data_IF_552758339544
#
_entry.id   IF_552758339544
#
_cell.length_a   1.000
_cell.length_b   1.000
_cell.length_c   1.000
_cell.angle_alpha   90.00
_cell.angle_beta   90.00
_cell.angle_gamma   90.00
#
_symmetry.space_group_name_H-M   'P 1'
#
loop_
_entity.id
_entity.type
_entity.pdbx_description
1 polymer ?
#
# COMPACT_ATOMS: atom_id res chain seq x y z
N UNK A 1 33.91 22.25 11.35
CA UNK A 1 32.46 22.17 11.66
C UNK A 1 31.33 21.04 11.29
N UNK A 2 30.33 21.25 11.75
CA UNK A 2 29.44 20.12 11.01
C UNK A 2 29.23 20.56 10.00
N UNK A 3 28.48 20.19 9.05
CA UNK A 3 27.55 19.90 8.05
C UNK A 3 26.13 21.03 8.31
N UNK A 4 25.74 20.87 9.55
CA UNK A 4 24.72 21.60 10.52
C UNK A 4 25.36 22.62 11.13
N UNK A 5 24.41 23.57 11.12
CA UNK A 5 25.11 24.83 11.40
C UNK A 5 24.02 24.81 13.12
N UNK A 6 23.07 24.13 12.85
CA UNK A 6 22.30 23.77 14.17
C UNK A 6 22.97 22.88 15.41
N UNK A 7 23.99 21.78 14.69
CA UNK A 7 25.04 20.73 15.65
C UNK A 7 26.45 21.76 16.00
N UNK A 8 26.35 22.86 15.00
CA UNK A 8 27.65 23.61 15.72
C UNK A 8 27.02 24.98 16.93
N UNK A 9 26.46 25.22 16.80
CA UNK A 9 25.29 26.15 18.11
C UNK A 9 24.84 25.64 19.11
N UNK A 10 24.52 24.30 19.04
CA UNK A 10 24.34 23.37 20.20
C UNK A 10 25.76 23.37 21.14
N UNK A 11 26.84 23.03 20.30
CA UNK A 11 28.51 22.84 20.82
C UNK A 11 28.65 24.16 21.70
N UNK A 12 28.53 25.25 20.56
CA UNK A 12 28.80 26.68 21.21
C UNK A 12 27.75 26.83 22.35
N UNK A 13 26.58 26.89 22.58
CA UNK A 13 25.99 26.98 23.36
C UNK A 13 25.60 26.34 24.53
N UNK A 14 26.91 25.23 25.04
CA UNK A 14 27.29 24.77 26.00
C UNK A 14 28.32 25.69 27.21
N UNK A 15 28.59 26.56 26.31
CA UNK A 15 29.75 27.59 27.09
C UNK A 15 28.66 28.85 27.50
N UNK A 16 28.81 29.42 28.52
CA UNK A 16 28.61 30.84 28.92
C UNK A 16 26.87 30.76 28.83
N UNK A 17 26.24 29.37 29.72
CA UNK A 17 25.12 29.34 30.79
C UNK A 17 24.96 30.06 31.38
N UNK A 18 23.18 30.14 31.79
CA UNK A 18 22.87 31.41 32.83
C UNK A 18 23.59 32.26 33.08
N UNK A 19 24.17 33.09 31.70
CA UNK A 19 25.25 34.33 32.14
C UNK A 19 26.63 34.42 32.86
N UNK A 20 26.94 32.99 32.77
CA UNK A 20 28.44 32.95 32.99
C UNK A 20 29.50 33.33 32.11
N UNK A 21 30.65 33.81 32.36
CA UNK A 21 31.43 34.24 31.21
C UNK A 21 31.47 32.59 30.47
N UNK A 22 31.75 33.17 28.99
CA UNK A 22 32.30 31.88 28.36
C UNK A 22 32.74 32.28 26.61
N UNK A 23 33.47 31.35 26.03
CA UNK A 23 34.06 31.79 24.87
C UNK A 23 34.20 30.56 24.10
N UNK A 24 33.92 30.42 22.73
CA UNK A 24 34.01 28.71 21.75
C UNK A 24 34.52 29.73 20.77
N UNK A 25 35.92 28.44 20.32
CA UNK A 25 36.47 28.60 18.87
C UNK A 25 36.45 27.70 18.03
N UNK A 26 36.11 27.40 17.27
CA UNK A 26 35.55 26.26 15.91
C UNK A 26 37.13 26.40 15.29
N UNK A 27 37.59 25.58 15.00
CA UNK A 27 39.12 24.87 14.01
C UNK A 27 38.48 24.05 12.95
N UNK A 28 39.04 24.64 11.80
CA UNK A 28 38.30 24.22 10.74
C UNK A 28 39.53 24.01 9.63
N UNK A 29 39.66 22.85 8.56
CA UNK A 29 40.84 22.78 7.36
C UNK A 29 39.99 23.16 6.49
N UNK A 30 41.05 23.39 5.61
CA UNK A 30 40.21 24.03 4.00
C UNK A 30 40.17 22.89 3.34
N UNK A 31 40.87 21.10 3.48
CA UNK A 31 40.77 19.83 3.34
C UNK A 31 39.60 19.44 3.99
N UNK A 32 38.86 19.94 4.59
CA UNK A 32 37.76 19.80 5.15
C UNK A 32 36.75 19.46 4.22
N UNK A 33 35.80 18.30 4.18
CA UNK A 33 34.75 17.30 2.95
C UNK A 33 33.61 18.69 2.63
N UNK A 34 33.18 19.65 3.50
CA UNK A 34 32.47 20.88 3.28
C UNK A 34 33.10 22.39 2.57
N UNK A 35 34.30 22.05 2.84
CA UNK A 35 34.71 23.32 2.21
C UNK A 35 35.36 23.01 1.02
N UNK A 36 35.46 21.58 0.63
CA UNK A 36 36.10 21.19 -0.84
C UNK A 36 34.62 20.81 -1.67
N UNK A 37 33.66 20.73 -1.18
CA UNK A 37 32.35 20.30 -1.76
C UNK A 37 31.44 21.87 -2.07
N UNK A 38 31.48 22.48 -1.07
CA UNK A 38 30.88 23.83 -1.06
C UNK A 38 31.34 24.88 -0.78
N UNK A 39 32.61 25.16 -0.59
CA UNK A 39 33.26 26.26 -0.68
C UNK A 39 33.99 27.31 -1.40
N UNK A 40 34.39 25.77 -2.40
CA UNK A 40 35.35 25.70 -3.33
C UNK A 40 35.87 27.12 -4.05
N UNK A 41 34.67 27.50 -4.96
CA UNK A 41 35.22 29.03 -5.47
C UNK A 41 35.56 30.32 -4.64
N UNK A 42 34.26 30.44 -3.78
CA UNK A 42 34.85 32.04 -2.64
C UNK A 42 36.06 31.54 -1.81
N UNK A 43 36.46 30.71 -1.14
CA UNK A 43 37.08 30.21 -0.11
C UNK A 43 38.69 30.47 -1.30
N UNK A 44 38.88 29.36 -2.40
CA UNK A 44 40.13 29.74 -3.15
C UNK A 44 40.58 30.81 -3.81
N UNK A 45 39.36 31.93 -3.77
CA UNK A 45 39.66 32.69 -4.25
C UNK A 45 40.06 34.20 -3.22
N UNK A 46 39.52 34.02 -1.80
CA UNK A 46 40.42 34.73 -0.54
C UNK A 46 41.73 34.09 -0.47
N UNK A 47 41.80 32.86 -0.45
CA UNK A 47 43.55 32.38 -0.82
C UNK A 47 44.52 33.24 -1.64
N UNK A 48 44.07 33.04 -2.73
CA UNK A 48 44.44 33.37 -3.76
C UNK A 48 44.92 35.04 -3.51
N UNK A 49 43.75 35.76 -3.06
CA UNK A 49 44.20 36.63 -2.91
C UNK A 49 45.05 37.09 -1.63
N UNK A 50 45.09 36.43 -0.21
CA UNK A 50 45.87 36.40 0.76
C UNK A 50 47.39 35.98 0.46
N UNK A 51 47.81 35.66 -0.50
CA UNK A 51 48.94 35.10 -0.91
C UNK A 51 49.81 34.94 0.87
N UNK A 52 49.55 33.78 1.52
CA UNK A 52 50.00 33.47 2.57
C UNK A 52 50.42 32.20 2.70
N UNK A 53 51.60 32.02 3.59
CA UNK A 53 52.07 30.93 3.83
C UNK A 53 51.13 29.73 4.58
N UNK A 54 51.34 28.47 3.99
CA UNK A 54 50.53 27.02 4.46
C UNK A 54 50.10 27.45 5.89
N UNK A 55 51.28 27.55 6.81
CA UNK A 55 51.21 27.25 8.02
C UNK A 55 50.71 28.72 9.32
N UNK A 56 49.69 29.95 8.69
CA UNK A 56 49.63 30.68 9.43
C UNK A 56 48.23 30.37 10.01
N UNK A 57 47.73 30.64 10.71
CA UNK A 57 46.64 30.53 11.13
C UNK A 57 45.40 31.99 10.62
N UNK A 58 44.70 31.55 10.30
CA UNK A 58 43.81 32.42 9.27
C UNK A 58 42.60 32.94 10.16
N UNK A 59 42.16 34.04 10.62
CA UNK A 59 41.08 34.66 11.67
C UNK A 59 40.81 35.94 10.78
N UNK A 60 39.78 35.73 9.33
CA UNK A 60 39.79 37.03 8.89
C UNK A 60 38.00 36.73 8.57
N UNK A 61 37.32 38.05 9.09
CA UNK A 61 35.73 38.01 8.75
C UNK A 61 34.83 38.15 7.57
N UNK A 62 35.67 37.90 7.00
CA UNK A 62 35.25 37.25 5.28
C UNK A 62 35.30 35.49 5.00
N UNK A 63 36.28 35.27 5.53
CA UNK A 63 36.43 33.65 5.88
C UNK A 63 35.46 32.77 6.53
N UNK A 64 35.09 33.55 7.39
CA UNK A 64 33.92 33.14 8.18
C UNK A 64 32.51 33.46 7.85
N UNK A 65 32.28 34.57 7.17
CA UNK A 65 30.75 34.42 6.44
C UNK A 65 31.24 33.04 4.72
N UNK A 66 32.41 33.12 4.48
CA UNK A 66 32.22 32.29 3.74
C UNK A 66 32.01 30.67 3.94
N UNK A 67 32.05 30.05 4.95
CA UNK A 67 32.20 28.98 5.61
C UNK A 67 30.70 29.03 6.12
N UNK A 68 29.70 30.02 6.62
CA UNK A 68 28.77 30.03 6.74
C UNK A 68 27.55 29.71 5.75
N UNK A 69 28.04 30.74 4.42
CA UNK A 69 27.52 30.27 3.31
C UNK A 69 27.50 28.94 2.90
N UNK A 70 28.92 28.51 2.82
CA UNK A 70 29.04 26.96 2.36
C UNK A 70 28.25 26.34 2.94
N UNK A 71 28.11 25.99 4.88
CA UNK A 71 26.98 25.63 5.38
C UNK A 71 25.78 25.62 5.11
N UNK A 72 25.14 26.98 4.94
CA UNK A 72 23.70 27.20 4.45
C UNK A 72 23.68 26.39 2.91
N UNK A 73 24.18 26.41 1.98
CA UNK A 73 24.27 25.43 0.83
C UNK A 73 24.00 23.91 1.07
N UNK A 74 24.90 23.21 2.12
CA UNK A 74 24.78 22.12 2.54
C UNK A 74 23.27 21.79 2.99
N UNK A 75 23.02 23.15 4.08
CA UNK A 75 21.86 22.65 4.47
C UNK A 75 20.51 22.45 3.39
N UNK A 76 20.43 23.50 2.34
CA UNK A 76 19.47 24.10 1.73
C UNK A 76 19.26 22.42 0.52
N UNK A 77 21.15 21.80 0.28
CA UNK A 77 20.80 20.50 -0.36
C UNK A 77 20.33 19.52 0.43
N UNK A 78 20.67 19.64 1.34
CA UNK A 78 19.98 18.01 1.99
C UNK A 78 17.87 18.55 2.52
N UNK A 79 17.91 19.57 2.57
CA UNK A 79 16.53 20.14 2.52
C UNK A 79 15.69 19.94 1.26
N UNK A 80 16.41 19.89 0.41
CA UNK A 80 15.78 19.81 -0.91
C UNK A 80 16.00 18.07 -1.61
N UNK A 81 16.69 17.31 -0.80
CA UNK A 81 17.01 16.11 -1.05
C UNK A 81 15.78 15.26 -0.13
N UNK A 82 15.58 15.94 1.19
CA UNK A 82 14.29 15.41 1.71
C UNK A 82 13.25 15.86 1.92
N UNK A 83 12.78 16.76 1.22
CA UNK A 83 11.92 17.31 0.37
C UNK A 83 11.45 16.68 -0.22
N UNK A 84 12.29 16.15 -1.62
CA UNK A 84 11.65 15.40 -2.54
C UNK A 84 11.19 13.95 -1.98
N UNK A 85 12.03 13.44 -1.31
CA UNK A 85 11.89 12.16 0.06
C UNK A 85 10.07 12.25 0.30
N UNK A 86 10.02 12.93 0.90
CA UNK A 86 8.73 13.48 0.98
C UNK A 86 7.39 13.69 0.41
N UNK A 87 7.81 14.32 -0.46
CA UNK A 87 7.07 14.08 -1.70
C UNK A 87 6.43 13.03 -2.27
N UNK A 88 7.37 12.12 -2.28
CA UNK A 88 7.17 10.16 -2.60
C UNK A 88 6.57 9.84 -1.60
N UNK A 89 6.57 10.30 -0.59
CA UNK A 89 5.86 9.73 0.84
C UNK A 89 4.68 10.16 0.83
N UNK A 90 4.22 11.36 0.61
CA UNK A 90 3.05 11.85 0.55
C UNK A 90 1.83 10.95 0.00
N UNK A 91 2.42 11.01 -1.51
CA UNK A 91 1.52 9.97 -2.13
C UNK A 91 1.82 8.16 -1.35
N UNK A 92 2.41 7.56 -0.88
CA UNK A 92 2.13 6.58 -0.43
C UNK A 92 1.11 6.88 1.08
N UNK A 93 1.21 7.94 1.85
CA UNK A 93 0.54 8.18 2.47
C UNK A 93 -0.81 8.50 2.52
N UNK A 94 -1.58 9.15 1.27
CA UNK A 94 -2.64 9.11 0.63
C UNK A 94 -3.37 7.84 0.37
N UNK A 95 -2.64 6.61 -0.66
CA UNK A 95 -2.88 5.60 -0.02
C UNK A 95 -3.01 5.04 0.64
N UNK A 96 -2.24 5.03 2.03
CA UNK A 96 -2.32 4.32 3.40
C UNK A 96 -3.57 4.28 4.13
N UNK A 97 -4.05 6.27 3.50
CA UNK A 97 -5.43 7.00 4.36
C UNK A 97 -6.33 6.35 4.15
N UNK A 98 -6.64 6.01 2.46
CA UNK A 98 -7.89 5.43 1.85
C UNK A 98 -7.80 4.26 2.61
N UNK A 99 -6.83 3.00 2.49
CA UNK A 99 -6.93 1.33 2.99
C UNK A 99 -7.46 1.29 4.47
N UNK A 100 -6.88 2.27 5.17
CA UNK A 100 -6.65 2.19 6.59
C UNK A 100 -8.71 2.61 6.83
N UNK A 101 -8.55 3.06 6.57
CA UNK A 101 -9.89 3.63 6.27
C UNK A 101 -11.04 2.84 5.87
N UNK A 102 -11.14 2.38 4.94
CA UNK A 102 -11.90 1.16 4.78
C UNK A 102 -11.35 0.03 5.34
N UNK A 103 -10.27 -0.60 5.81
CA UNK A 103 -10.07 -1.39 6.95
C UNK A 103 -10.64 -1.37 8.04
N UNK A 104 -11.13 -0.23 8.99
CA UNK A 104 -11.38 0.24 9.82
C UNK A 104 -12.72 -0.02 9.53
N UNK A 105 -13.58 0.51 8.27
CA UNK A 105 -14.84 0.62 8.16
C UNK A 105 -15.18 -0.95 8.18
N UNK A 106 -14.96 -1.69 7.84
CA UNK A 106 -14.64 -3.22 8.06
C UNK A 106 -14.72 -3.94 9.10
N UNK A 107 -13.85 -3.82 9.95
CA UNK A 107 -13.86 -3.84 11.38
C UNK A 107 -15.12 -3.38 12.39
N UNK A 108 -15.24 -2.00 12.02
CA UNK A 108 -16.65 -1.68 12.66
C UNK A 108 -18.24 -2.42 12.43
N UNK A 109 -17.97 -2.64 11.03
CA UNK A 109 -18.90 -2.65 10.51
C UNK A 109 -19.81 -4.24 10.45
N UNK A 110 -20.84 -4.15 11.31
CA UNK A 110 -21.34 -5.46 11.27
C UNK A 110 -21.62 -6.71 10.39
N UNK A 111 -22.41 -5.91 9.25
CA UNK A 111 -23.03 -6.44 8.32
C UNK A 111 -22.28 -5.52 6.54
N UNK A 112 -21.89 -6.88 5.67
CA UNK A 112 -21.27 -6.29 4.66
C UNK A 112 -21.54 -6.60 3.31
N UNK A 113 -23.12 -7.40 3.43
CA UNK A 113 -24.06 -7.75 2.12
C UNK A 113 -24.13 -6.68 1.39
N UNK A 114 -24.85 -5.63 1.65
CA UNK A 114 -25.28 -4.58 0.56
C UNK A 114 -24.18 -4.15 -0.51
N UNK A 115 -22.79 -3.80 0.81
CA UNK A 115 -21.56 -3.73 0.15
C UNK A 115 -21.29 -4.94 -0.99
N UNK A 116 -21.52 -6.16 -1.01
CA UNK A 116 -20.76 -7.25 -1.66
C UNK A 116 -21.73 -7.22 -2.59
N UNK A 117 -23.37 -6.93 -2.50
CA UNK A 117 -24.47 -6.91 -3.71
C UNK A 117 -24.14 -5.79 -4.83
N UNK A 118 -23.73 -4.72 -4.39
CA UNK A 118 -23.48 -3.48 -4.86
C UNK A 118 -22.47 -3.72 -5.70
N UNK A 119 -21.13 -4.43 -5.34
CA UNK A 119 -19.88 -4.80 -6.06
C UNK A 119 -20.16 -5.64 -7.08
N UNK A 120 -20.90 -6.84 -7.03
CA UNK A 120 -21.66 -7.84 -7.82
C UNK A 120 -22.22 -7.20 -8.73
N UNK A 121 -22.97 -6.01 -8.07
CA UNK A 121 -23.87 -5.77 -9.34
C UNK A 121 -23.08 -5.24 -10.71
N UNK A 122 -22.06 -4.29 -10.10
CA UNK A 122 -20.67 -3.51 -11.02
C UNK A 122 -20.20 -4.24 -11.62
N UNK A 123 -19.40 -5.40 -11.06
CA UNK A 123 -18.85 -6.20 -12.16
C UNK A 123 -19.72 -7.05 -13.07
N UNK A 124 -20.79 -7.25 -12.67
CA UNK A 124 -21.61 -8.10 -13.64
C UNK A 124 -22.06 -7.61 -15.08
N UNK A 125 -22.10 -6.05 -14.66
CA UNK A 125 -22.06 -4.57 -15.30
C UNK A 125 -21.35 -4.54 -16.62
N UNK A 126 -20.14 -4.67 -15.29
CA UNK A 126 -18.70 -4.38 -16.38
C UNK A 126 -18.52 -5.12 -17.40
N UNK A 127 -18.88 -6.97 -17.08
CA UNK A 127 -18.68 -7.62 -18.19
C UNK A 127 -19.48 -7.99 -18.77
N UNK A 128 -20.87 -7.25 -18.87
CA UNK A 128 -21.69 -7.85 -19.69
C UNK A 128 -21.72 -6.39 -20.50
N UNK A 129 -20.92 -5.35 -20.32
CA UNK A 129 -20.69 -4.51 -21.24
C UNK A 129 -20.03 -4.96 -22.45
N UNK A 130 -18.58 -4.80 -21.43
CA UNK A 130 -17.21 -5.75 -22.22
C UNK A 130 -17.47 -6.56 -23.50
N UNK A 131 -18.37 -7.78 -23.09
CA UNK A 131 -18.76 -8.12 -24.37
C UNK A 131 -20.32 -7.96 -25.08
N UNK A 132 -21.01 -7.45 -24.43
CA UNK A 132 -22.23 -7.10 -25.41
C UNK A 132 -22.10 -5.69 -25.72
N UNK A 133 -21.76 -4.74 -25.27
CA UNK A 133 -21.83 -3.10 -26.17
C UNK A 133 -21.09 -2.94 -27.53
N UNK A 134 -20.44 -4.41 -28.08
CA UNK A 134 -20.05 -3.90 -29.27
C UNK A 134 -21.29 -4.07 -30.44
N UNK A 135 -21.31 -3.62 -31.51
CA UNK A 135 -21.93 -3.80 -33.07
C UNK A 135 -22.42 -5.34 -32.68
N UNK A 136 -23.88 -5.80 -33.27
CA UNK A 136 -24.61 -7.25 -33.51
C UNK A 136 -23.32 -8.00 -33.85
N UNK A 137 -22.55 -7.81 -35.09
CA UNK A 137 -21.35 -8.95 -35.18
C UNK A 137 -20.21 -9.15 -34.36
N UNK A 138 -19.84 -8.35 -33.21
CA UNK A 138 -18.83 -8.93 -32.83
C UNK A 138 -19.59 -9.03 -31.10
N UNK A 139 -20.80 -9.14 -30.91
CA UNK A 139 -21.45 -10.08 -29.63
C UNK A 139 -20.84 -11.49 -29.40
N UNK A 140 -19.86 -11.20 -28.18
CA UNK A 140 -19.18 -12.50 -27.56
C UNK A 140 -19.77 -12.83 -26.46
N UNK A 141 -20.64 -13.59 -26.62
CA UNK A 141 -21.70 -14.52 -25.50
C UNK A 141 -20.34 -16.08 -25.53
N UNK A 142 -19.75 -16.19 -25.50
CA UNK A 142 -18.63 -17.33 -25.12
C UNK A 142 -18.02 -16.51 -24.18
N UNK A 143 -17.66 -15.60 -24.60
CA UNK A 143 -16.62 -14.79 -23.72
C UNK A 143 -16.95 -14.10 -22.51
N UNK A 144 -18.61 -14.07 -22.36
CA UNK A 144 -19.00 -13.39 -21.78
C UNK A 144 -19.79 -14.55 -20.97
N UNK A 145 -19.96 -16.11 -21.16
CA UNK A 145 -20.08 -16.91 -20.21
C UNK A 145 -18.76 -17.34 -19.55
N UNK A 146 -17.77 -17.12 -20.03
CA UNK A 146 -16.54 -17.60 -19.53
C UNK A 146 -16.50 -16.56 -18.32
N UNK A 147 -16.12 -15.02 -18.46
CA UNK A 147 -16.21 -14.28 -18.40
C UNK A 147 -16.97 -14.41 -16.12
N UNK A 148 -18.10 -14.55 -16.87
CA UNK A 148 -19.35 -14.87 -15.50
C UNK A 148 -18.72 -16.49 -14.94
N UNK A 149 -18.48 -17.22 -15.42
CA UNK A 149 -18.19 -18.37 -14.93
C UNK A 149 -16.79 -17.93 -13.77
N UNK A 150 -15.81 -17.26 -14.39
CA UNK A 150 -14.68 -17.35 -13.97
C UNK A 150 -14.96 -16.51 -12.29
N UNK A 151 -15.55 -14.95 -12.51
CA UNK A 151 -16.22 -14.73 -11.23
C UNK A 151 -16.96 -15.36 -10.56
N UNK A 152 -18.39 -16.17 -10.92
CA UNK A 152 -19.07 -16.73 -10.10
C UNK A 152 -19.12 -17.87 -9.74
N UNK A 153 -18.05 -18.72 -10.26
CA UNK A 153 -18.05 -20.34 -10.35
C UNK A 153 -19.43 -20.89 -11.54
N UNK A 154 -20.48 -20.47 -11.65
CA UNK A 154 -21.39 -20.59 -12.37
C UNK A 154 -21.26 -20.59 -13.78
N UNK A 155 -21.66 -22.09 -14.55
CA UNK A 155 -21.36 -22.34 -16.33
C UNK A 155 -22.83 -22.20 -16.14
N UNK A 156 -22.58 -20.75 -17.47
CA UNK A 156 -24.49 -20.40 -18.09
C UNK A 156 -23.96 -20.80 -19.65
N UNK A 157 -24.38 -21.85 -20.20
CA UNK A 157 -23.82 -22.28 -22.19
C UNK A 157 -24.53 -21.00 -22.72
N UNK A 158 -23.65 -20.68 -23.42
CA UNK A 158 -23.37 -19.39 -24.66
C UNK A 158 -24.97 -19.84 -25.32
N UNK A 159 -25.19 -20.51 -25.59
CA UNK A 159 -26.82 -20.58 -26.27
C UNK A 159 -27.57 -20.45 -25.68
N UNK A 160 -27.80 -20.22 -24.33
CA UNK A 160 -28.54 -19.69 -23.82
C UNK A 160 -28.81 -18.32 -23.03
N UNK A 161 -27.78 -17.86 -23.30
CA UNK A 161 -27.90 -16.11 -23.30
C UNK A 161 -28.22 -15.97 -24.56
N UNK A 162 -28.16 -16.61 -25.74
CA UNK A 162 -28.95 -16.09 -26.75
C UNK A 162 -29.82 -16.04 -26.99
N UNK A 163 -30.70 -16.94 -26.19
CA UNK A 163 -31.89 -16.78 -25.95
C UNK A 163 -32.77 -15.44 -25.42
N UNK A 164 -32.00 -15.26 -24.73
CA UNK A 164 -32.52 -14.21 -23.92
C UNK A 164 -32.53 -12.72 -24.87
N UNK A 165 -33.08 -11.72 -24.42
CA UNK A 165 -33.33 -10.09 -25.10
C UNK A 165 -31.75 -9.81 -24.72
N UNK A 166 -31.16 -8.78 -25.10
CA UNK A 166 -29.73 -8.35 -24.93
C UNK A 166 -30.00 -7.30 -23.88
N UNK A 167 -30.92 -6.89 -23.58
CA UNK A 167 -31.44 -5.99 -22.45
C UNK A 167 -31.59 -6.77 -21.58
N UNK A 168 -31.95 -7.56 -21.57
CA UNK A 168 -32.57 -8.58 -20.16
C UNK A 168 -31.28 -9.60 -19.91
N UNK A 169 -30.29 -9.31 -20.98
CA UNK A 169 -29.46 -10.54 -20.11
C UNK A 169 -28.40 -9.75 -19.11
N UNK A 170 -28.36 -8.72 -18.67
CA UNK A 170 -27.63 -8.12 -17.41
C UNK A 170 -28.92 -8.43 -16.42
N UNK A 171 -29.77 -8.11 -16.33
CA UNK A 171 -30.85 -8.32 -15.14
C UNK A 171 -30.88 -10.13 -14.80
N UNK A 172 -31.06 -11.13 -15.91
CA UNK A 172 -30.95 -12.66 -15.77
C UNK A 172 -29.55 -12.88 -15.23
N UNK A 173 -28.65 -12.36 -15.65
CA UNK A 173 -27.15 -12.23 -15.03
C UNK A 173 -26.95 -12.62 -13.38
N UNK A 174 -27.70 -10.69 -13.30
CA UNK A 174 -27.25 -10.09 -11.95
C UNK A 174 -28.56 -11.53 -10.76
N UNK A 175 -29.78 -11.85 -11.42
CA UNK A 175 -30.66 -12.69 -10.84
C UNK A 175 -30.47 -14.20 -10.03
N UNK A 176 -29.34 -14.55 -10.91
CA UNK A 176 -28.67 -15.48 -11.17
C UNK A 176 -27.46 -15.79 -10.20
N UNK A 177 -27.18 -14.47 -10.28
CA UNK A 177 -25.89 -14.35 -9.21
C UNK A 177 -26.51 -14.04 -8.04
N UNK A 178 -27.56 -12.99 -7.64
CA UNK A 178 -27.91 -12.87 -6.05
C UNK A 178 -28.59 -13.95 -5.85
N UNK A 179 -29.14 -14.93 -6.77
CA UNK A 179 -29.78 -15.92 -6.06
C UNK A 179 -28.73 -17.02 -5.58
N UNK A 180 -27.68 -16.97 -6.26
CA UNK A 180 -26.18 -18.00 -5.64
C UNK A 180 -25.76 -17.39 -4.38
N UNK A 181 -25.45 -16.34 -3.99
CA UNK A 181 -25.14 -15.90 -2.85
C UNK A 181 -26.22 -15.87 -1.99
N UNK A 182 -27.53 -16.14 -2.19
CA UNK A 182 -28.40 -16.43 -1.30
C UNK A 182 -28.72 -17.64 -0.56
N UNK A 183 -28.06 -18.85 -1.80
CA UNK A 183 -28.36 -20.27 -1.67
C UNK A 183 -26.95 -20.57 -0.87
N UNK A 184 -26.14 -19.73 -0.98
CA UNK A 184 -24.98 -19.70 -0.12
C UNK A 184 -24.79 -19.70 1.10
N UNK A 185 -25.60 -18.29 1.68
CA UNK A 185 -25.47 -18.13 2.68
C UNK A 185 -26.31 -18.88 3.81
N UNK A 186 -27.81 -19.30 2.93
CA UNK A 186 -28.11 -19.95 3.93
C UNK A 186 -27.48 -21.74 4.41
N UNK A 187 -27.00 -22.38 3.27
CA UNK A 187 -25.86 -23.24 3.31
C UNK A 187 -25.12 -23.04 4.05
N UNK A 188 -24.12 -22.34 4.57
CA UNK A 188 -23.42 -21.85 5.85
C UNK A 188 -24.01 -21.56 6.89
N UNK A 189 -25.48 -21.00 6.91
CA UNK A 189 -26.23 -21.34 8.32
C UNK A 189 -26.60 -22.94 8.30
N UNK A 190 -27.00 -23.34 7.87
CA UNK A 190 -27.50 -25.12 8.03
C UNK A 190 -26.10 -25.22 8.35
N UNK A 191 -24.40 -25.40 7.46
CA UNK A 191 -23.81 -26.01 8.49
C UNK A 191 -23.34 -25.58 9.76
N UNK A 192 -23.42 -24.35 9.67
CA UNK A 192 -23.43 -23.78 11.40
C UNK A 192 -23.85 -24.19 12.26
N UNK A 193 -25.53 -24.35 12.09
CA UNK A 193 -26.73 -25.37 13.19
C UNK A 193 -26.23 -27.01 12.79
N UNK A 194 -25.46 -27.28 12.29
CA UNK A 194 -25.22 -28.86 12.42
C UNK A 194 -24.13 -29.32 12.91
N UNK A 195 -22.99 -28.28 12.69
CA UNK A 195 -21.59 -28.15 13.36
C UNK A 195 -20.91 -27.71 13.89
N UNK A 196 -21.31 -27.86 15.20
CA UNK A 196 -20.37 -27.25 16.26
C UNK A 196 -19.26 -26.73 16.31
N UNK A 197 -18.42 -27.00 15.43
CA UNK A 197 -17.23 -26.47 15.09
C UNK A 197 -17.18 -25.17 14.62
N UNK A 198 -17.89 -25.52 13.56
CA UNK A 198 -18.07 -24.06 12.71
C UNK A 198 -18.66 -23.14 13.84
N UNK A 199 -19.74 -23.87 14.60
CA UNK A 199 -20.58 -22.39 15.06
C UNK A 199 -20.01 -22.11 16.23
N UNK A 200 -18.95 -22.56 16.87
CA UNK A 200 -17.56 -21.98 17.95
C UNK A 200 -16.75 -21.03 17.02
N UNK A 201 -16.73 -20.93 15.49
CA UNK A 201 -15.49 -20.44 15.29
C UNK A 201 -16.14 -19.11 14.48
N UNK A 202 -17.44 -19.55 13.93
CA UNK A 202 -18.10 -18.42 13.14
C UNK A 202 -19.59 -18.24 13.88
N UNK A 203 -20.03 -18.39 14.85
CA UNK A 203 -21.23 -17.98 15.35
C UNK A 203 -22.16 -18.32 14.46
N UNK A 204 -23.44 -17.53 14.63
CA UNK A 204 -24.82 -18.36 14.26
C UNK A 204 -25.06 -17.42 12.72
N UNK A 205 -24.35 -16.59 12.17
CA UNK A 205 -23.89 -15.94 11.23
C UNK A 205 -22.64 -16.14 10.42
N UNK A 206 -22.05 -17.32 9.81
CA UNK A 206 -20.82 -17.68 9.28
C UNK A 206 -20.54 -16.44 8.15
N UNK A 207 -21.40 -15.95 7.74
CA UNK A 207 -21.63 -15.41 6.14
C UNK A 207 -20.95 -14.25 6.72
N UNK A 208 -21.04 -13.49 7.37
CA UNK A 208 -20.58 -12.24 8.12
C UNK A 208 -19.43 -12.06 8.16
N UNK A 209 -19.11 -12.79 9.31
CA UNK A 209 -17.82 -13.43 9.83
C UNK A 209 -16.88 -13.58 8.57
N UNK A 210 -16.92 -14.48 7.41
CA UNK A 210 -16.13 -14.83 6.37
C UNK A 210 -16.23 -13.77 5.70
N UNK A 211 -17.17 -12.89 5.27
CA UNK A 211 -17.11 -11.73 4.79
C UNK A 211 -15.60 -10.51 5.25
N UNK A 212 -16.31 -10.60 6.09
CA UNK A 212 -15.46 -9.63 6.70
C UNK A 212 -13.98 -10.16 6.75
N UNK A 213 -13.49 -11.71 7.68
CA UNK A 213 -12.55 -11.55 7.58
C UNK A 213 -11.64 -12.58 6.23
N UNK A 214 -12.36 -12.47 4.93
CA UNK A 214 -11.71 -12.62 3.53
C UNK A 214 -11.62 -11.37 3.10
N UNK A 215 -12.26 -10.56 3.13
CA UNK A 215 -12.29 -9.26 2.81
C UNK A 215 -10.79 -8.41 3.35
N UNK A 216 -10.84 -8.32 5.01
CA UNK A 216 -9.27 -7.80 4.74
C UNK A 216 -8.12 -8.76 4.52
N UNK A 217 -8.61 -10.07 4.83
CA UNK A 217 -7.30 -10.90 4.56
C UNK A 217 -6.91 -10.45 2.89
N UNK A 218 -7.84 -10.09 1.94
CA UNK A 218 -7.89 -9.68 0.93
C UNK A 218 -6.87 -8.25 0.92
N UNK A 219 -6.80 -6.93 1.29
CA UNK A 219 -6.87 -6.14 1.49
C UNK A 219 -5.31 -5.85 2.00
N UNK A 220 -5.13 -6.87 2.66
CA UNK A 220 -3.56 -6.61 3.69
C UNK A 220 -2.66 -7.46 3.14
N UNK A 221 -3.41 -8.30 2.40
CA UNK A 221 -2.34 -9.10 0.70
C UNK A 221 -1.94 -8.23 0.04
N UNK A 222 -3.22 -7.76 -0.94
CA UNK A 222 -2.62 -6.49 -2.03
C UNK A 222 -2.37 -5.29 -1.95
N UNK A 223 -2.52 -4.70 -0.45
CA UNK A 223 -1.90 -3.78 -0.16
C UNK A 223 -0.49 -4.08 -0.05
N UNK A 224 0.44 -5.15 0.93
CA UNK A 224 1.75 -5.42 0.36
C UNK A 224 2.27 -5.29 -0.92
N UNK A 225 1.60 -6.45 -1.48
CA UNK A 225 1.91 -6.80 -2.90
C UNK A 225 2.11 -4.67 -3.91
N UNK A 226 1.03 -3.71 -3.39
CA UNK A 226 1.18 -2.33 -4.04
C UNK A 226 2.65 -1.65 -3.13
N UNK A 227 2.63 -2.04 -2.04
CA UNK A 227 3.94 -1.81 -1.34
C UNK A 227 5.39 -1.94 -2.09
N UNK A 228 5.27 -2.98 -2.33
CA UNK A 228 6.25 -3.51 -3.23
C UNK A 228 6.22 -2.90 -4.74
N UNK A 229 5.27 -2.88 -4.94
CA UNK A 229 5.36 -2.73 -6.60
C UNK A 229 5.83 -0.97 -6.02
N UNK A 230 4.97 -0.36 -5.51
CA UNK A 230 5.59 0.98 -5.54
C UNK A 230 6.60 1.37 -4.96
N UNK A 231 7.80 0.60 -4.46
CA UNK A 231 8.94 0.54 -4.04
C UNK A 231 9.64 0.43 -5.20
N UNK A 232 9.44 -0.63 -5.83
CA UNK A 232 9.93 -0.90 -7.64
C UNK A 232 9.79 0.54 -8.39
N UNK A 233 8.85 1.16 -8.35
CA UNK A 233 8.47 1.99 -9.24
C UNK A 233 9.06 3.32 -9.03
N UNK A 234 9.00 3.65 -7.71
CA UNK A 234 10.23 4.91 -6.79
C UNK A 234 11.69 4.32 -7.35
N UNK A 235 12.43 3.08 -7.54
CA UNK A 235 13.77 2.92 -8.19
C UNK A 235 13.87 3.03 -9.43
N UNK A 236 13.06 2.74 -10.32
CA UNK A 236 12.89 2.66 -12.03
C UNK A 236 12.58 4.14 -12.14
N UNK A 237 11.82 5.09 -11.43
CA UNK A 237 10.95 5.81 -12.20
C UNK A 237 12.03 6.99 -12.14
N UNK A 238 13.58 7.21 -11.59
CA UNK A 238 14.80 8.33 -12.16
C UNK A 238 15.22 8.04 -13.43
N UNK A 239 14.53 7.38 -13.65
CA UNK A 239 15.44 6.70 -15.55
C UNK A 239 14.26 7.30 -16.12
N UNK A 240 13.36 7.96 -16.00
CA UNK A 240 12.21 8.88 -16.71
C UNK A 240 13.03 10.28 -16.62
N UNK A 241 13.67 10.61 -15.89
CA UNK A 241 14.10 11.79 -16.11
C UNK A 241 15.20 11.93 -17.13
N UNK A 242 15.59 11.20 -17.93
CA UNK A 242 16.02 11.12 -19.05
C UNK A 242 15.80 11.49 -20.08
N UNK A 243 14.23 11.79 -20.41
CA UNK A 243 12.72 11.75 -21.33
C UNK A 243 12.36 13.33 -21.11
N UNK A 244 13.01 13.95 -19.95
CA UNK A 244 12.72 15.59 -19.49
C UNK A 244 10.92 15.57 -18.73
N UNK A 245 10.72 14.25 -18.90
CA UNK A 245 9.44 14.67 -17.18
C UNK A 245 10.18 14.33 -16.44
N UNK A 246 9.54 15.09 -15.05
CA UNK A 246 9.22 15.10 -13.75
C UNK A 246 8.96 13.70 -13.33
N UNK A 247 10.09 13.06 -12.38
CA UNK A 247 9.86 11.44 -12.48
C UNK A 247 8.89 11.57 -11.22
N UNK A 248 8.70 12.80 -10.22
CA UNK A 248 7.50 12.84 -9.02
C UNK A 248 5.84 12.46 -9.91
N UNK A 249 5.96 13.17 -10.53
CA UNK A 249 4.29 13.41 -11.84
C UNK A 249 4.48 12.01 -12.32
N UNK A 250 5.56 11.48 -13.00
CA UNK A 250 5.59 9.99 -13.18
C UNK A 250 5.39 9.17 -12.33
N UNK A 251 5.54 9.45 -11.42
CA UNK A 251 5.45 8.41 -9.65
C UNK A 251 3.80 9.12 -9.15
N UNK A 252 3.23 9.82 -9.83
CA UNK A 252 2.04 10.30 -8.86
C UNK A 252 0.81 9.57 -9.98
N UNK A 253 0.68 9.44 -11.48
CA UNK A 253 0.55 8.99 -11.75
C UNK A 253 0.09 7.50 -11.97
N UNK A 254 1.57 6.97 -12.49
CA UNK A 254 1.73 5.19 -12.01
C UNK A 254 1.57 4.50 -11.44
N UNK A 255 1.98 5.47 -9.78
CA UNK A 255 1.34 5.42 -8.45
C UNK A 255 -0.19 4.56 -8.34
N UNK A 256 -0.90 5.75 -8.70
CA UNK A 256 -2.23 6.01 -8.87
C UNK A 256 -2.42 4.90 -9.43
N UNK A 257 -2.20 4.77 -10.47
CA UNK A 257 -2.89 3.74 -11.76
C UNK A 257 -2.49 2.31 -10.89
N UNK A 258 -1.61 1.90 -10.26
CA UNK A 258 -1.48 0.75 -9.44
C UNK A 258 -2.35 0.78 -8.76
N UNK A 259 -2.46 2.03 -7.75
CA UNK A 259 -3.69 1.95 -6.52
C UNK A 259 -4.94 1.49 -7.27
N UNK A 260 -5.69 2.05 -8.34
CA UNK A 260 -6.51 1.17 -8.96
C UNK A 260 -6.82 0.04 -9.16
N UNK A 261 -6.15 -0.13 -9.69
CA UNK A 261 -5.74 -1.73 -9.99
C UNK A 261 -5.60 -2.59 -8.98
N UNK A 262 -5.04 -1.85 -8.03
CA UNK A 262 -4.99 -2.97 -6.90
C UNK A 262 -6.59 -2.78 -6.47
N UNK A 263 -7.34 -1.99 -6.28
CA UNK A 263 -8.54 -1.45 -5.50
C UNK A 263 -9.59 -2.63 -6.47
N UNK A 264 -9.45 -2.49 -7.71
CA UNK A 264 -10.13 -3.61 -8.82
C UNK A 264 -9.86 -4.78 -8.38
N UNK A 265 -9.07 -5.22 -7.97
CA UNK A 265 -8.29 -6.67 -7.99
C UNK A 265 -8.83 -6.88 -6.45
N UNK A 266 -8.98 -6.23 -5.45
CA UNK A 266 -9.42 -6.38 -3.85
C UNK A 266 -10.92 -6.72 -4.19
N UNK A 267 -11.56 -6.16 -5.63
CA UNK A 267 -13.33 -6.02 -5.26
C UNK A 267 -13.26 -7.51 -6.40
N UNK A 268 -12.34 -7.78 -7.20
CA UNK A 268 -12.77 -8.96 -7.86
C UNK A 268 -12.52 -10.51 -6.94
N UNK A 269 -11.32 -10.76 -6.72
CA UNK A 269 -11.47 -11.47 -5.41
C UNK A 269 -12.33 -11.64 -3.89
N UNK A 270 -12.70 -10.64 -3.63
CA UNK A 270 -13.98 -10.79 -2.79
C UNK A 270 -14.88 -11.62 -2.98
N UNK A 271 -15.70 -11.20 -4.81
CA UNK A 271 -16.39 -11.69 -4.83
C UNK A 271 -15.83 -13.67 -5.04
N UNK A 272 -14.86 -13.34 -6.15
CA UNK A 272 -14.67 -14.72 -6.55
C UNK A 272 -14.41 -15.61 -5.32
N UNK A 273 -13.88 -15.44 -4.32
CA UNK A 273 -13.29 -15.83 -3.13
C UNK A 273 -14.69 -16.22 -2.23
N UNK A 274 -15.58 -15.26 -2.18
CA UNK A 274 -17.34 -15.73 -1.47
C UNK A 274 -17.80 -16.78 -2.07
N UNK A 275 -17.86 -16.34 -3.50
CA UNK A 275 -18.60 -17.33 -4.75
C UNK A 275 -18.35 -19.22 -4.51
N UNK A 276 -17.01 -18.96 -3.74
CA UNK A 276 -15.87 -20.25 -3.98
C UNK A 276 -15.70 -20.77 -2.32
N UNK A 277 -16.14 -20.54 -1.88
CA UNK A 277 -16.06 -20.75 -0.04
C UNK A 277 -16.27 -22.24 0.40
N UNK A 278 -15.48 -22.87 0.62
CA UNK A 278 -15.92 -24.01 1.58
C UNK A 278 -15.62 -24.66 3.08
N UNK A 279 -16.62 -24.16 3.64
CA UNK A 279 -16.39 -24.69 5.03
C UNK A 279 -15.49 -26.24 5.46
N UNK A 280 -14.45 -26.36 5.46
CA UNK A 280 -13.63 -27.40 5.80
C UNK A 280 -14.22 -28.09 7.46
N UNK A 281 -14.73 -28.86 7.58
CA UNK A 281 -15.12 -29.38 9.07
C UNK A 281 -13.93 -30.10 9.36
N UNK A 282 -13.04 -29.76 10.34
CA UNK A 282 -11.95 -31.09 11.20
C UNK A 282 -12.90 -31.85 10.94
N UNK A 283 -12.58 -33.00 10.15
CA UNK A 283 -12.63 -35.01 10.24
C UNK A 283 -13.13 -35.21 11.78
N UNK A 284 -14.40 -35.85 12.64
CA UNK A 284 -14.63 -36.36 13.73
C UNK A 284 -13.16 -37.56 14.00
N UNK A 285 -12.32 -38.04 13.22
CA UNK A 285 -11.82 -39.14 13.92
C UNK A 285 -10.58 -38.68 14.36
N UNK A 286 -10.18 -36.94 13.87
CA UNK A 286 -8.89 -36.02 14.35
C UNK A 286 -9.04 -35.48 15.54
N UNK A 287 -10.62 -35.16 15.60
CA UNK A 287 -10.72 -34.89 17.41
C UNK A 287 -10.57 -35.84 18.73
N UNK A 288 -11.45 -36.72 17.92
CA UNK A 288 -10.77 -38.51 18.62
C UNK A 288 -9.82 -38.73 18.80
N UNK A 289 -8.16 -38.63 17.98
CA UNK A 289 -7.19 -39.12 18.35
C UNK A 289 -6.88 -38.00 18.94
N UNK A 290 -7.00 -36.23 18.84
CA UNK A 290 -6.19 -35.50 19.43
C UNK A 290 -6.70 -35.37 20.96
N UNK A 291 -8.08 -35.90 21.22
CA UNK A 291 -8.46 -36.27 23.04
C UNK A 291 -8.19 -37.39 23.20
N UNK A 292 -7.65 -38.55 22.52
CA UNK A 292 -7.09 -39.45 23.10
C UNK A 292 -4.95 -39.29 22.94
N UNK A 293 -4.62 -38.43 22.85
CA UNK A 293 -3.23 -37.93 22.84
C UNK A 293 -2.94 -36.78 23.73
N UNK A 294 -4.13 -35.82 23.94
CA UNK A 294 -4.26 -35.31 25.33
C UNK A 294 -4.54 -36.29 26.61
N UNK A 295 -5.53 -36.89 26.32
CA UNK A 295 -5.59 -37.82 27.49
C UNK A 295 -3.93 -39.47 27.63
N UNK A 296 -3.68 -39.48 26.71
CA UNK A 296 -2.83 -40.47 27.18
C UNK A 296 -1.30 -39.46 27.75
N UNK A 297 -0.92 -38.23 27.64
CA UNK A 297 -0.50 -37.09 27.68
C UNK A 297 -0.45 -37.22 29.31
N UNK A 298 -1.83 -36.25 29.80
CA UNK A 298 -2.00 -36.58 31.13
C UNK A 298 -1.73 -37.56 31.64
N UNK A 299 -1.68 -38.70 31.38
CA UNK A 299 -1.84 -40.05 32.15
C UNK A 299 -0.40 -40.55 32.61
N UNK A 300 0.32 -39.94 31.50
CA UNK A 300 2.10 -40.12 31.40
C UNK A 300 2.48 -38.81 32.93
N UNK A 301 1.80 -37.86 33.51
CA UNK A 301 2.25 -37.26 34.40
C UNK A 301 1.89 -37.10 35.57
N UNK A 302 1.15 -37.82 35.63
CA UNK A 302 1.18 -39.07 37.26
C UNK A 302 1.56 -39.85 37.18
#
# INVERSE_FOLDING_TARGET
>A
RHESRRIDNQLRGRAGRQGDPGSSRFYLSLEDEILRLFGGNSIKRIMSMLKMDEDTPLEHPMLTRAIENAQKKVEAYHFEIRKNLLEYDNVLNKHREVIYKERRKILEKANLRDEFLEFLEKMVTDIVEVHLSKSLEELDYEGLSKSFAELTGILIKPDDLKKISRDDVLNVLLDIAKKRYEQKEEELRRLSKENESIRKQFGEDPMREIERYLLLRIIDSKWKDHLYAMDHLKEGIGLRAYGQQDPLIAYQIEGFELFQSMLNSIREDWIRFIFRVELRSEPKENRAQRRARKRKKSKRRV
#
